data_IF_224571729037
#
_entry.id   IF_224571729037
#
_cell.length_a   1.000
_cell.length_b   1.000
_cell.length_c   1.000
_cell.angle_alpha   90.00
_cell.angle_beta   90.00
_cell.angle_gamma   90.00
#
_symmetry.space_group_name_H-M   'P 1'
#
loop_
_entity.id
_entity.type
_entity.pdbx_description
1 polymer ?
#
# COMPACT_ATOMS: atom_id res chain seq x y z
N UNK A 1 25.73 -5.47 9.57
CA UNK A 1 25.06 -3.94 9.62
C UNK A 1 23.94 -4.14 9.30
N UNK A 2 23.33 -4.55 8.14
CA UNK A 2 22.37 -4.47 7.09
C UNK A 2 21.58 -5.63 7.95
N UNK A 3 21.75 -6.54 7.84
CA UNK A 3 20.83 -7.54 8.65
C UNK A 3 20.35 -8.00 10.07
N UNK A 4 20.57 -6.66 11.51
CA UNK A 4 20.74 -6.52 12.24
C UNK A 4 19.72 -4.99 11.88
N UNK A 5 19.26 -4.35 11.12
CA UNK A 5 19.08 -2.85 10.86
C UNK A 5 17.53 -3.40 10.80
N UNK A 6 16.54 -3.86 10.14
CA UNK A 6 15.29 -4.12 10.41
C UNK A 6 14.99 -4.88 11.88
N UNK A 7 15.28 -5.84 12.44
CA UNK A 7 15.53 -5.68 14.03
C UNK A 7 15.76 -5.00 14.87
N UNK A 8 16.85 -4.16 14.69
CA UNK A 8 17.10 -2.88 15.29
C UNK A 8 15.60 -2.01 15.00
N UNK A 9 15.18 -1.76 13.87
CA UNK A 9 13.94 -0.68 14.09
C UNK A 9 13.05 -1.23 14.24
N UNK A 10 12.69 -2.85 14.35
CA UNK A 10 11.34 -3.09 15.52
C UNK A 10 11.51 -3.24 16.63
N UNK A 11 12.68 -3.50 17.08
CA UNK A 11 13.05 -2.99 18.35
C UNK A 11 12.54 -1.68 19.43
N UNK A 12 13.51 -0.48 18.03
CA UNK A 12 12.66 0.93 18.54
C UNK A 12 11.39 1.22 18.66
N UNK A 13 10.22 0.06 17.60
CA UNK A 13 8.85 0.45 17.64
C UNK A 13 8.69 -0.13 18.91
N UNK A 14 8.92 -1.23 19.06
CA UNK A 14 8.47 -1.91 20.46
C UNK A 14 8.42 -1.06 21.56
N UNK A 15 9.84 -0.65 22.01
CA UNK A 15 10.07 0.03 22.85
C UNK A 15 9.16 1.39 22.90
N UNK A 16 8.65 2.07 21.70
CA UNK A 16 7.96 3.36 21.61
C UNK A 16 6.37 2.67 22.24
N UNK A 17 6.31 1.67 21.69
CA UNK A 17 4.72 1.07 22.00
C UNK A 17 4.30 0.75 22.86
N UNK A 18 5.37 0.69 23.89
CA UNK A 18 5.40 0.13 25.39
C UNK A 18 4.58 1.77 26.16
N UNK A 19 4.78 2.99 24.98
CA UNK A 19 4.48 4.16 25.77
C UNK A 19 3.07 4.66 25.74
N UNK A 20 1.99 4.72 27.20
CA UNK A 20 0.90 4.46 26.90
C UNK A 20 -0.05 5.97 26.10
N UNK A 21 -0.95 5.33 25.09
CA UNK A 21 -1.13 6.64 24.52
C UNK A 21 -2.11 7.57 25.09
N UNK A 22 -1.63 8.76 24.64
CA UNK A 22 -2.30 10.02 24.92
C UNK A 22 -1.72 10.34 26.53
N UNK A 23 -0.26 10.23 27.12
CA UNK A 23 0.61 11.20 27.89
C UNK A 23 0.87 12.36 27.43
N UNK A 24 -0.05 13.33 28.03
CA UNK A 24 0.93 14.47 27.41
C UNK A 24 2.37 14.73 28.37
N UNK A 25 2.88 13.80 29.05
CA UNK A 25 4.35 14.04 29.57
C UNK A 25 5.82 13.82 28.54
N UNK A 26 5.16 13.72 27.12
CA UNK A 26 5.72 13.30 26.00
C UNK A 26 5.63 14.58 24.96
N UNK A 27 6.30 15.66 25.67
CA UNK A 27 6.53 16.86 25.26
C UNK A 27 7.36 16.78 23.84
N UNK A 28 7.43 17.97 22.56
CA UNK A 28 8.31 18.15 21.67
C UNK A 28 9.91 18.28 21.92
N UNK A 29 10.00 18.78 23.28
CA UNK A 29 11.27 18.57 23.55
C UNK A 29 11.80 17.38 24.11
N UNK A 30 11.16 16.34 24.54
CA UNK A 30 11.53 15.16 24.87
C UNK A 30 12.20 14.34 23.62
N UNK A 31 11.01 14.30 22.53
CA UNK A 31 11.16 13.98 21.36
C UNK A 31 12.83 14.08 20.74
N UNK A 32 12.95 15.59 20.78
CA UNK A 32 14.57 16.18 20.40
C UNK A 32 15.49 16.06 20.91
N UNK A 33 15.11 15.64 22.55
CA UNK A 33 16.17 15.53 22.78
C UNK A 33 16.73 13.62 23.07
N UNK A 34 16.43 12.87 23.14
CA UNK A 34 15.97 11.77 22.46
C UNK A 34 16.97 11.26 21.47
N UNK A 35 16.91 12.51 20.22
CA UNK A 35 17.54 12.39 18.93
C UNK A 35 19.13 12.14 19.10
N UNK A 36 19.54 10.74 18.55
CA UNK A 36 21.16 10.81 18.32
C UNK A 36 21.74 11.61 17.44
N UNK A 37 23.30 11.22 18.04
CA UNK A 37 24.00 12.23 17.13
C UNK A 37 24.03 11.36 15.75
N UNK A 38 24.22 10.25 15.49
CA UNK A 38 24.15 9.52 14.11
C UNK A 38 22.45 9.14 13.95
N UNK A 39 22.09 8.85 12.59
CA UNK A 39 20.85 8.45 12.55
C UNK A 39 20.99 6.71 13.06
N UNK A 40 20.16 6.43 14.05
CA UNK A 40 19.78 4.97 14.10
C UNK A 40 18.49 4.32 13.75
N UNK A 41 18.48 3.09 13.38
CA UNK A 41 17.13 2.10 12.75
C UNK A 41 16.67 2.43 14.45
N UNK A 42 17.08 1.86 15.39
CA UNK A 42 16.34 1.93 16.63
C UNK A 42 15.76 3.56 17.23
N UNK A 43 16.32 4.20 16.43
CA UNK A 43 15.30 5.60 17.35
C UNK A 43 14.41 6.10 16.10
N UNK A 44 14.97 5.25 14.67
CA UNK A 44 13.59 5.44 13.52
C UNK A 44 12.51 4.88 13.55
N UNK A 45 12.57 3.85 14.26
CA UNK A 45 11.58 2.84 14.96
C UNK A 45 10.64 3.89 15.99
N UNK A 46 11.37 3.90 16.96
CA UNK A 46 10.47 4.87 18.02
C UNK A 46 9.82 5.82 17.39
N UNK A 47 10.58 6.61 16.20
CA UNK A 47 9.53 7.39 15.60
C UNK A 47 8.08 7.29 15.33
N UNK A 48 8.40 6.08 14.82
CA UNK A 48 7.02 5.23 13.75
C UNK A 48 6.32 5.03 14.78
N UNK A 49 6.71 4.76 15.97
CA UNK A 49 5.26 4.11 17.54
C UNK A 49 5.25 5.48 18.00
N UNK A 50 5.87 6.61 17.90
CA UNK A 50 5.20 7.76 18.48
C UNK A 50 3.80 8.32 17.65
N UNK A 51 4.73 8.00 16.54
CA UNK A 51 3.32 8.04 15.87
C UNK A 51 2.18 7.48 15.55
N UNK A 52 1.88 5.76 15.59
CA UNK A 52 1.02 5.31 15.84
C UNK A 52 0.51 5.92 17.03
N UNK A 53 1.02 6.08 18.42
CA UNK A 53 0.67 6.33 19.90
C UNK A 53 -0.27 7.86 19.79
N UNK A 54 -0.10 8.93 18.46
CA UNK A 54 -0.26 9.89 18.66
C UNK A 54 0.23 11.01 18.78
N UNK A 55 1.73 10.94 19.35
CA UNK A 55 2.12 11.67 20.36
C UNK A 55 3.54 12.58 18.99
N UNK A 56 3.02 12.24 17.82
CA UNK A 56 4.20 12.24 16.92
C UNK A 56 3.49 13.71 16.39
N UNK A 57 2.32 13.66 16.62
CA UNK A 57 1.37 15.53 16.72
C UNK A 57 2.08 16.81 17.05
N UNK A 58 2.52 16.60 18.23
CA UNK A 58 3.59 17.94 19.02
C UNK A 58 4.36 18.32 17.98
N UNK A 59 5.36 17.88 17.13
CA UNK A 59 6.31 17.89 16.62
C UNK A 59 5.69 19.03 15.41
N UNK A 60 6.70 19.99 15.32
CA UNK A 60 6.58 21.11 14.53
C UNK A 60 7.26 20.62 12.89
N UNK A 61 6.41 20.85 11.71
CA UNK A 61 6.91 21.16 10.35
C UNK A 61 8.38 21.36 10.31
N UNK A 62 9.15 21.90 11.17
CA UNK A 62 11.09 22.11 11.78
C UNK A 62 11.34 21.02 11.45
N UNK A 63 10.76 20.22 12.55
CA UNK A 63 11.96 19.49 13.23
C UNK A 63 11.81 18.09 11.98
N UNK A 64 10.74 17.72 11.69
CA UNK A 64 10.24 16.96 10.53
C UNK A 64 11.10 17.07 9.46
N UNK A 65 10.96 18.22 9.02
CA UNK A 65 12.20 18.46 7.73
C UNK A 65 13.96 18.29 8.31
N UNK A 66 13.94 18.11 9.36
CA UNK A 66 15.31 17.61 10.37
C UNK A 66 15.88 16.61 10.24
N UNK A 67 14.32 15.70 10.43
CA UNK A 67 14.53 14.10 10.06
C UNK A 67 14.54 13.82 9.01
N UNK A 68 14.09 14.70 8.09
CA UNK A 68 13.73 14.11 6.59
C UNK A 68 15.06 14.58 5.67
N UNK A 69 16.06 15.45 6.39
CA UNK A 69 16.88 16.20 5.56
C UNK A 69 18.27 14.87 5.95
N UNK A 70 18.08 13.93 6.28
CA UNK A 70 19.28 12.89 7.33
C UNK A 70 19.21 11.80 6.47
N UNK A 71 18.84 11.90 5.07
CA UNK A 71 18.33 10.94 3.99
C UNK A 71 18.97 9.46 4.55
N UNK A 72 18.10 8.82 5.45
CA UNK A 72 18.89 7.60 5.77
C UNK A 72 16.66 7.18 6.08
N UNK A 73 16.97 6.12 4.98
CA UNK A 73 15.95 5.51 4.64
C UNK A 73 14.73 5.00 5.92
N UNK A 74 15.41 4.46 6.71
CA UNK A 74 14.49 3.84 7.83
C UNK A 74 13.80 5.39 8.57
N UNK A 75 14.57 6.47 8.74
CA UNK A 75 14.27 7.58 9.62
C UNK A 75 13.05 7.74 8.92
N UNK A 76 13.12 7.92 7.21
CA UNK A 76 12.30 8.66 6.57
C UNK A 76 10.77 7.44 6.62
N UNK A 77 11.03 6.38 6.44
CA UNK A 77 10.31 5.12 6.39
C UNK A 77 9.29 5.35 7.54
N UNK A 78 9.72 6.15 8.95
CA UNK A 78 9.17 5.54 10.35
C UNK A 78 8.58 7.35 10.41
N UNK A 79 9.00 8.04 10.11
CA UNK A 79 8.51 9.33 9.76
C UNK A 79 7.34 9.86 9.33
N UNK A 80 7.59 8.81 7.79
CA UNK A 80 6.12 9.03 6.97
C UNK A 80 4.95 8.50 7.53
N UNK A 81 5.31 7.20 7.32
CA UNK A 81 4.34 6.14 8.78
C UNK A 81 3.75 6.08 9.88
N UNK A 82 4.81 7.16 10.76
CA UNK A 82 3.82 7.80 11.93
C UNK A 82 3.34 9.08 11.96
N UNK A 83 3.30 10.15 10.84
CA UNK A 83 2.99 10.92 10.51
C UNK A 83 1.47 10.94 10.13
N UNK A 84 1.40 9.86 8.92
CA UNK A 84 0.08 9.67 8.46
C UNK A 84 -0.58 9.08 9.21
N UNK A 85 -0.24 8.11 10.44
CA UNK A 85 -0.72 7.17 10.99
C UNK A 85 -2.01 7.97 12.43
N UNK A 86 -1.07 9.22 12.78
CA UNK A 86 -1.50 10.31 13.57
C UNK A 86 -2.10 10.96 13.23
N UNK A 87 -2.48 11.30 11.87
CA UNK A 87 -3.42 12.05 11.14
C UNK A 87 -4.53 11.20 10.77
N UNK A 88 -4.38 9.83 10.04
CA UNK A 88 -5.46 9.11 9.88
C UNK A 88 -6.61 9.76 9.70
N UNK A 89 -7.08 9.92 8.25
CA UNK A 89 -8.33 9.79 7.72
C UNK A 89 -8.69 11.59 7.79
N UNK A 90 -7.58 12.78 8.40
CA UNK A 90 -7.86 13.64 8.01
C UNK A 90 -7.88 14.70 6.99
N UNK A 91 -7.25 14.16 6.09
CA UNK A 91 -6.66 14.65 4.77
C UNK A 91 -5.96 15.80 4.95
N UNK A 92 -4.87 15.81 5.95
CA UNK A 92 -4.15 17.29 6.29
C UNK A 92 -3.27 17.57 4.68
N UNK A 93 -3.63 18.28 4.11
CA UNK A 93 -2.52 19.12 2.86
C UNK A 93 -1.01 18.85 3.00
N UNK A 94 -0.57 19.52 4.41
CA UNK A 94 0.95 19.18 4.92
C UNK A 94 1.49 17.77 4.83
N UNK A 95 1.06 16.98 5.11
CA UNK A 95 1.38 15.70 5.47
C UNK A 95 0.99 15.25 3.89
N UNK A 96 0.17 15.27 3.07
CA UNK A 96 0.18 14.53 1.75
C UNK A 96 1.39 15.43 0.80
N UNK A 97 1.55 16.39 0.97
CA UNK A 97 2.65 17.26 0.18
C UNK A 97 3.86 16.40 0.63
N UNK A 98 4.18 16.47 2.10
CA UNK A 98 5.56 15.41 1.85
C UNK A 98 5.53 14.03 1.77
N UNK A 99 4.52 13.56 1.85
CA UNK A 99 4.47 12.13 1.23
C UNK A 99 4.86 11.96 -0.20
N UNK A 100 3.50 12.82 -1.06
CA UNK A 100 3.78 12.94 -2.58
C UNK A 100 5.40 13.63 -3.41
N UNK A 101 6.28 14.35 -2.10
CA UNK A 101 7.66 14.49 -2.36
C UNK A 101 8.46 12.99 -2.84
N UNK A 102 8.12 12.23 -1.65
CA UNK A 102 8.61 10.50 -2.11
C UNK A 102 8.45 9.73 -2.91
N UNK A 103 7.34 10.61 -3.92
CA UNK A 103 7.11 9.60 -5.01
C UNK A 103 7.38 9.77 -6.04
N UNK A 104 8.60 9.66 -7.15
CA UNK A 104 8.92 10.36 -8.16
C UNK A 104 8.06 10.43 -9.06
N UNK A 105 6.83 9.38 -9.67
CA UNK A 105 5.52 9.32 -10.60
C UNK A 105 4.98 10.75 -10.56
N UNK A 106 4.91 11.75 -9.57
CA UNK A 106 4.44 12.50 -9.18
C UNK A 106 5.04 13.79 -9.05
N UNK A 107 6.02 13.81 -9.70
CA UNK A 107 7.02 15.21 -9.68
C UNK A 107 6.60 15.53 -11.34
N UNK A 108 6.59 16.98 -11.20
CA UNK A 108 6.82 17.63 -12.70
C UNK A 108 7.81 17.73 -13.21
N UNK A 109 8.07 17.39 -14.62
CA UNK A 109 8.86 17.41 -15.66
C UNK A 109 10.17 17.90 -15.07
N UNK A 110 9.92 19.06 -14.62
CA UNK A 110 11.21 20.38 -14.04
C UNK A 110 11.90 19.69 -13.06
N UNK A 111 11.54 18.82 -12.16
CA UNK A 111 11.97 18.42 -10.90
C UNK A 111 13.21 17.52 -11.08
N UNK A 112 14.60 17.77 -10.30
CA UNK A 112 15.75 16.96 -10.09
C UNK A 112 14.93 15.90 -10.12
N UNK A 113 15.86 14.39 -10.48
CA UNK A 113 16.17 13.68 -10.38
C UNK A 113 16.62 12.68 -9.15
N UNK A 114 15.60 12.61 -8.02
CA UNK A 114 15.89 12.53 -6.63
C UNK A 114 16.05 10.96 -6.62
N UNK A 115 16.88 10.15 -6.34
CA UNK A 115 17.12 8.87 -5.82
C UNK A 115 16.27 8.16 -4.59
N UNK A 116 15.56 8.07 -4.87
CA UNK A 116 14.23 8.10 -4.21
C UNK A 116 14.37 5.85 -3.82
N UNK A 117 14.50 5.77 -2.71
CA UNK A 117 14.70 3.89 -2.33
C UNK A 117 13.02 3.73 -2.48
N UNK A 118 13.27 2.43 -2.93
CA UNK A 118 11.45 1.71 -3.23
C UNK A 118 10.92 1.34 -1.42
N UNK A 119 11.57 1.31 -0.49
CA UNK A 119 10.81 1.01 0.37
C UNK A 119 10.37 2.02 1.06
N UNK A 120 10.88 3.38 1.10
CA UNK A 120 10.65 5.21 0.95
C UNK A 120 9.47 5.08 0.62
N UNK A 121 9.37 4.74 -0.78
CA UNK A 121 7.90 5.39 -1.62
C UNK A 121 6.80 4.19 -1.94
N UNK A 122 7.26 3.15 -1.23
CA UNK A 122 6.31 2.02 -0.52
C UNK A 122 6.09 2.36 0.68
N UNK A 123 6.26 3.09 1.83
CA UNK A 123 6.16 3.43 3.03
C UNK A 123 5.19 4.96 2.48
N UNK A 124 5.49 5.69 1.77
CA UNK A 124 5.15 6.80 0.96
C UNK A 124 3.56 6.51 0.95
N UNK A 125 3.31 5.62 -0.49
CA UNK A 125 1.85 5.04 -0.64
C UNK A 125 0.60 4.24 0.33
N UNK A 126 1.69 4.19 1.36
CA UNK A 126 0.87 3.73 2.47
C UNK A 126 0.29 4.22 3.17
N UNK A 127 0.78 5.19 3.52
CA UNK A 127 0.96 6.40 4.38
C UNK A 127 -0.20 7.46 3.87
N UNK A 128 -0.36 7.81 2.20
CA UNK A 128 -1.04 8.16 1.57
C UNK A 128 -2.64 7.19 2.13
N UNK A 129 -3.07 6.01 1.99
CA UNK A 129 -3.94 5.20 2.17
C UNK A 129 -4.31 5.37 3.94
N UNK A 130 -3.49 5.99 4.72
CA UNK A 130 -3.62 5.96 5.89
C UNK A 130 -4.54 7.82 6.59
N UNK A 131 -4.06 8.21 5.74
CA UNK A 131 -3.80 9.80 5.71
C UNK A 131 -5.93 9.87 5.26
N UNK A 132 -6.16 9.44 4.06
CA UNK A 132 -6.79 9.43 3.21
C UNK A 132 -8.00 8.18 3.53
N UNK A 133 -7.90 7.92 4.81
CA UNK A 133 -8.56 6.15 5.05
C UNK A 133 -10.33 6.68 5.18
N UNK A 134 -11.40 5.42 4.18
CA UNK A 134 -12.25 6.44 4.33
C UNK A 134 -13.37 7.42 3.94
N UNK A 135 -12.04 8.20 2.96
CA UNK A 135 -12.76 9.82 2.62
C UNK A 135 -13.26 9.15 1.25
N UNK A 136 -12.90 8.34 0.22
CA UNK A 136 -13.30 8.34 -1.11
C UNK A 136 -12.64 9.42 -1.71
N UNK A 137 -11.65 10.08 -1.45
CA UNK A 137 -11.02 11.11 -2.03
C UNK A 137 -10.31 10.78 -3.77
N UNK A 138 -11.74 11.06 -4.43
CA UNK A 138 -11.51 10.64 -6.14
C UNK A 138 -9.58 10.82 -6.54
N UNK A 139 -9.50 12.24 -6.69
CA UNK A 139 -7.94 12.48 -7.35
C UNK A 139 -7.21 11.09 -6.38
N UNK A 140 -7.01 10.75 -5.06
CA UNK A 140 -6.12 9.81 -4.57
C UNK A 140 -6.43 8.33 -4.86
N UNK A 141 -7.91 8.14 -5.33
CA UNK A 141 -7.95 7.09 -5.86
C UNK A 141 -7.58 6.37 -6.93
N UNK A 142 -7.37 7.56 -7.81
CA UNK A 142 -7.81 7.53 -9.37
C UNK A 142 -5.79 7.25 -9.41
N UNK A 143 -4.54 7.51 -8.49
CA UNK A 143 -3.64 7.62 -8.50
C UNK A 143 -2.81 6.41 -7.82
N UNK A 144 -3.72 6.37 -6.71
CA UNK A 144 -3.43 5.09 -6.26
C UNK A 144 -3.84 3.54 -7.58
N UNK A 145 -4.68 3.78 -8.28
CA UNK A 145 -4.76 3.05 -9.36
C UNK A 145 -4.41 2.66 -10.19
N UNK A 146 -3.49 4.05 -11.12
CA UNK A 146 -2.70 4.14 -11.70
C UNK A 146 -1.25 3.12 -11.20
N UNK A 147 -0.95 3.53 -10.14
CA UNK A 147 0.43 3.28 -9.59
C UNK A 147 0.40 1.72 -9.23
N UNK A 148 -0.73 1.13 -9.13
CA UNK A 148 -1.10 -0.51 -8.86
C UNK A 148 -0.35 -1.01 -10.86
N UNK A 149 -0.90 -0.47 -11.80
CA UNK A 149 -1.38 -0.75 -13.04
C UNK A 149 0.21 -0.64 -13.62
N UNK A 150 1.37 -0.01 -13.50
CA UNK A 150 2.40 1.00 -13.43
C UNK A 150 3.18 0.26 -14.32
N UNK A 151 3.48 0.07 -15.28
CA UNK A 151 4.44 -0.37 -16.20
C UNK A 151 6.00 -0.24 -15.74
N UNK A 152 7.39 -0.73 -15.89
CA UNK A 152 8.76 -1.03 -15.36
C UNK A 152 8.93 0.34 -17.17
N UNK A 153 9.12 1.72 -16.01
CA UNK A 153 10.07 2.80 -17.43
C UNK A 153 11.74 2.13 -17.20
N UNK A 154 11.66 3.01 -18.36
CA UNK A 154 13.50 3.23 -18.60
C UNK A 154 14.22 3.58 -17.41
N UNK A 155 13.23 4.66 -16.59
CA UNK A 155 14.23 5.10 -15.40
C UNK A 155 13.66 4.55 -14.35
N UNK A 156 13.47 3.14 -13.93
CA UNK A 156 13.44 2.31 -12.58
C UNK A 156 14.55 2.06 -12.62
N UNK A 157 15.63 2.11 -12.78
CA UNK A 157 17.27 1.31 -12.34
C UNK A 157 16.83 0.69 -11.00
N UNK A 158 16.17 0.19 -9.95
CA UNK A 158 15.61 -0.82 -9.27
C UNK A 158 13.87 -1.20 -9.05
N UNK A 159 14.34 -2.16 -10.25
CA UNK A 159 12.86 -3.30 -10.26
C UNK A 159 12.45 -4.06 -9.04
N UNK A 160 13.42 -4.34 -8.31
CA UNK A 160 13.99 -5.78 -7.40
C UNK A 160 12.58 -6.30 -6.18
N UNK A 161 11.70 -4.14 -5.86
CA UNK A 161 10.72 -4.30 -4.82
C UNK A 161 9.21 -4.17 -5.83
N UNK A 162 8.85 -4.10 -6.66
CA UNK A 162 7.80 -3.74 -7.50
C UNK A 162 6.58 -4.53 -6.67
N UNK A 163 6.33 -5.46 -6.46
CA UNK A 163 5.41 -6.51 -5.82
C UNK A 163 5.13 -5.32 -5.03
N UNK A 164 6.24 -4.99 -3.91
CA UNK A 164 5.67 -4.31 -2.94
C UNK A 164 5.07 -2.80 -2.59
N UNK A 165 5.53 -2.51 -4.19
CA UNK A 165 5.06 -0.86 -3.91
C UNK A 165 3.87 -1.07 -4.67
N UNK A 166 3.29 -2.29 -5.49
CA UNK A 166 2.14 -2.44 -5.93
C UNK A 166 1.66 -2.61 -4.92
N UNK A 167 1.68 -3.82 -3.75
CA UNK A 167 0.77 -3.88 -2.98
C UNK A 167 0.68 -2.36 -2.14
N UNK A 168 1.45 -2.22 -1.70
CA UNK A 168 1.43 -1.32 -0.80
C UNK A 168 0.49 0.24 -1.62
N UNK A 169 0.37 0.20 -3.02
CA UNK A 169 -0.74 1.01 -3.35
C UNK A 169 -2.30 0.43 -3.59
N UNK A 170 -2.36 -0.84 -3.76
CA UNK A 170 -3.18 -1.59 -3.33
C UNK A 170 -4.09 -1.32 -1.91
N UNK A 171 -3.02 -1.61 -0.95
CA UNK A 171 -3.18 -1.28 0.46
C UNK A 171 -4.21 0.05 0.83
N UNK A 172 -3.45 1.07 -0.04
CA UNK A 172 -3.39 2.33 0.05
C UNK A 172 -5.22 2.82 -0.31
N UNK A 173 -5.07 2.60 -1.79
CA UNK A 173 -6.53 2.46 -2.41
C UNK A 173 -7.77 1.55 -1.57
N UNK A 174 -7.46 0.32 -1.14
CA UNK A 174 -8.59 -0.17 -0.46
C UNK A 174 -8.47 0.34 0.74
N UNK A 175 -7.81 1.30 1.80
CA UNK A 175 -7.74 2.13 2.83
C UNK A 175 -8.80 3.20 2.76
N UNK A 176 -8.27 4.22 1.26
CA UNK A 176 -9.22 5.12 0.92
C UNK A 176 -10.79 4.96 0.38
N UNK A 177 -10.67 3.75 0.03
CA UNK A 177 -12.35 3.03 -0.51
C UNK A 177 -12.88 2.03 0.43
N UNK A 178 -12.13 1.97 1.93
CA UNK A 178 -12.49 1.33 2.67
C UNK A 178 -14.16 0.99 2.86
N UNK A 179 -15.16 0.05 3.02
CA UNK A 179 -16.11 -0.38 3.55
C UNK A 179 -17.39 0.06 3.06
N UNK A 180 -16.64 0.72 1.50
CA UNK A 180 -18.04 2.06 0.44
C UNK A 180 -18.45 1.06 -0.26
N UNK A 181 -17.83 -0.19 -0.79
CA UNK A 181 -18.69 -0.71 -1.97
C UNK A 181 -18.76 0.21 -3.08
N UNK A 182 -20.71 -0.02 -3.64
CA UNK A 182 -21.02 0.83 -4.64
C UNK A 182 -21.15 2.02 -4.00
N UNK A 183 -21.98 2.24 -2.52
CA UNK A 183 -22.24 3.62 -1.86
C UNK A 183 -21.41 4.75 -2.01
N UNK A 184 -20.08 4.59 -3.17
CA UNK A 184 -18.82 5.43 -3.11
C UNK A 184 -19.44 6.12 -4.76
N UNK A 185 -20.10 7.05 -4.63
CA UNK A 185 -20.98 7.25 -5.61
C UNK A 185 -19.70 8.56 -6.72
N UNK A 186 -19.21 8.94 -5.96
CA UNK A 186 -18.00 9.77 -5.93
C UNK A 186 -16.49 9.11 -7.10
N UNK A 187 -16.74 7.75 -7.17
CA UNK A 187 -15.74 7.04 -8.01
C UNK A 187 -16.41 6.64 -8.84
N UNK A 188 -17.55 6.35 -8.93
CA UNK A 188 -18.09 5.31 -10.68
C UNK A 188 -17.96 5.39 -11.77
N UNK A 189 -17.24 6.69 -11.89
CA UNK A 189 -16.83 7.24 -13.37
C UNK A 189 -15.20 6.43 -13.18
N UNK A 190 -14.71 6.45 -12.25
CA UNK A 190 -13.27 5.65 -12.28
C UNK A 190 -13.46 4.29 -12.62
N UNK A 191 -14.85 3.73 -12.57
CA UNK A 191 -14.68 1.95 -12.77
C UNK A 191 -14.07 1.35 -12.38
N UNK A 192 -13.72 1.33 -10.87
CA UNK A 192 -12.67 0.82 -9.92
C UNK A 192 -12.85 -0.56 -10.05
N UNK A 193 -13.71 -1.48 -10.03
CA UNK A 193 -14.23 -2.61 -10.32
C UNK A 193 -13.64 -3.57 -11.27
N UNK A 194 -14.10 -2.64 -11.93
CA UNK A 194 -13.54 -3.79 -13.79
C UNK A 194 -12.18 -3.48 -13.89
N UNK A 195 -11.20 -2.59 -13.38
CA UNK A 195 -9.70 -1.82 -14.00
C UNK A 195 -9.39 -2.84 -12.63
N UNK A 196 -9.64 -3.05 -11.35
CA UNK A 196 -9.11 -4.15 -10.04
C UNK A 196 -9.46 -5.64 -10.68
N UNK A 197 -10.78 -5.93 -11.44
CA UNK A 197 -10.73 -7.42 -11.75
C UNK A 197 -9.48 -7.63 -12.96
N UNK A 198 -9.78 -6.51 -14.10
CA UNK A 198 -8.78 -6.55 -14.75
C UNK A 198 -7.37 -6.96 -14.83
N UNK A 199 -7.03 -6.11 -13.68
CA UNK A 199 -5.39 -6.52 -12.73
C UNK A 199 -5.22 -7.61 -12.59
N UNK A 200 -6.56 -8.48 -11.57
CA UNK A 200 -6.49 -9.74 -10.81
C UNK A 200 -6.69 -10.90 -12.04
N UNK A 201 -7.66 -11.16 -12.78
CA UNK A 201 -7.89 -12.32 -13.98
C UNK A 201 -6.53 -11.97 -14.72
N UNK A 202 -5.88 -10.33 -15.52
CA UNK A 202 -5.20 -10.40 -16.89
C UNK A 202 -6.28 -10.15 -17.89
N UNK A 203 -5.70 -9.78 -18.76
CA UNK A 203 -5.60 -9.66 -20.67
C UNK A 203 -5.10 -8.53 -21.12
N UNK A 204 -5.40 -8.61 -22.18
CA UNK A 204 -4.78 -7.56 -23.40
C UNK A 204 -5.95 -5.90 -22.74
N UNK A 205 -4.90 -5.10 -22.60
CA UNK A 205 -5.51 -3.56 -22.98
C UNK A 205 -6.76 -3.65 -23.48
N UNK A 206 -7.76 -3.97 -23.85
CA UNK A 206 -8.43 -3.61 -25.18
C UNK A 206 -9.13 -1.98 -24.58
N UNK A 207 -8.40 -1.09 -25.55
CA UNK A 207 -8.85 -0.24 -26.06
C UNK A 207 -9.39 0.57 -25.29
N UNK A 208 -8.86 2.00 -24.49
CA UNK A 208 -8.75 3.10 -24.26
C UNK A 208 -7.47 3.85 -23.74
N UNK A 209 -6.71 4.01 -23.56
CA UNK A 209 -5.74 5.18 -23.56
C UNK A 209 -4.77 6.03 -24.19
N UNK A 210 -5.43 6.69 -25.07
CA UNK A 210 -4.75 7.48 -26.55
C UNK A 210 -3.74 8.14 -25.30
N UNK A 211 -2.36 7.83 -25.07
CA UNK A 211 -1.27 8.93 -24.80
C UNK A 211 0.05 7.98 -24.32
N UNK A 212 0.23 6.99 -24.37
CA UNK A 212 1.22 6.05 -24.23
C UNK A 212 1.78 5.59 -25.14
N UNK A 213 1.24 5.14 -26.51
CA UNK A 213 1.86 4.78 -27.34
C UNK A 213 3.50 5.92 -27.76
N UNK A 214 3.81 6.85 -27.24
CA UNK A 214 5.20 6.99 -27.19
C UNK A 214 6.47 6.62 -26.61
N UNK A 215 6.21 5.48 -25.28
CA UNK A 215 6.96 5.27 -24.55
C UNK A 215 7.64 3.62 -24.61
N UNK A 216 6.88 2.93 -25.46
CA UNK A 216 6.97 1.56 -25.43
C UNK A 216 8.39 1.32 -26.39
N UNK A 217 9.42 2.51 -26.62
CA UNK A 217 10.44 2.39 -27.56
C UNK A 217 11.60 2.07 -26.11
N UNK A 218 11.20 1.96 -24.91
CA UNK A 218 11.78 2.36 -23.69
C UNK A 218 12.21 1.29 -22.79
N UNK A 219 12.10 0.15 -23.45
CA UNK A 219 11.85 -1.31 -22.42
C UNK A 219 12.53 -1.02 -21.21
N UNK A 220 12.47 -1.56 -19.79
CA UNK A 220 13.40 -1.59 -18.58
C UNK A 220 14.09 -2.32 -18.95
N UNK A 221 15.52 -1.85 -18.63
CA UNK A 221 17.20 -2.55 -19.01
C UNK A 221 16.92 -3.59 -18.25
N UNK A 222 15.87 -4.10 -17.67
CA UNK A 222 15.96 -5.40 -16.59
C UNK A 222 14.26 -6.03 -16.55
N UNK A 223 13.93 -5.66 -16.81
CA UNK A 223 12.29 -6.42 -16.42
C UNK A 223 11.53 -6.37 -18.13
N UNK A 224 11.57 -7.60 -18.87
CA UNK A 224 10.86 -7.51 -20.45
C UNK A 224 9.02 -7.91 -19.98
N UNK A 225 8.24 -7.13 -20.02
CA UNK A 225 6.92 -7.35 -19.87
C UNK A 225 6.36 -6.89 -21.15
N UNK A 226 5.60 -7.77 -21.62
CA UNK A 226 5.02 -8.03 -22.66
C UNK A 226 3.40 -6.94 -22.70
N UNK A 227 2.85 -7.42 -23.72
CA UNK A 227 1.47 -6.44 -24.06
C UNK A 227 0.40 -7.15 -22.19
N UNK A 228 0.61 -8.13 -21.84
CA UNK A 228 -0.57 -8.23 -20.90
C UNK A 228 0.18 -8.06 -19.85
N UNK A 229 -0.57 -7.88 -18.97
CA UNK A 229 -0.44 -7.49 -17.35
C UNK A 229 0.33 -8.44 -16.65
N UNK A 230 1.54 -8.04 -15.86
CA UNK A 230 1.90 -9.08 -15.21
C UNK A 230 1.25 -9.15 -13.76
N UNK A 231 0.62 -10.55 -13.88
CA UNK A 231 -0.14 -10.94 -12.38
C UNK A 231 0.31 -11.04 -11.27
N UNK A 232 1.59 -11.46 -11.17
CA UNK A 232 2.60 -11.70 -10.37
C UNK A 232 2.85 -10.65 -9.11
N UNK A 233 2.81 -9.10 -10.11
CA UNK A 233 3.07 -8.12 -9.02
C UNK A 233 1.40 -7.56 -9.02
N UNK A 234 0.30 -7.43 -10.25
CA UNK A 234 -0.84 -6.63 -9.59
C UNK A 234 -2.01 -7.22 -8.99
N UNK A 235 -2.06 -8.75 -9.17
CA UNK A 235 -3.25 -9.39 -8.84
C UNK A 235 -3.48 -9.21 -7.34
N UNK A 236 -1.99 -9.41 -6.42
CA UNK A 236 -2.30 -9.45 -4.74
C UNK A 236 -2.90 -7.89 -4.72
N UNK A 237 -2.50 -7.08 -4.51
CA UNK A 237 -2.69 -5.48 -4.87
C UNK A 237 -3.94 -5.64 -5.21
N UNK A 238 -4.41 -5.77 -6.50
CA UNK A 238 -5.77 -5.49 -6.66
C UNK A 238 -6.85 -6.16 -5.92
N UNK A 239 -6.69 -7.60 -5.62
CA UNK A 239 -7.62 -8.12 -4.30
C UNK A 239 -7.62 -7.65 -3.27
N UNK A 240 -6.46 -7.36 -2.68
CA UNK A 240 -6.33 -6.51 -1.25
C UNK A 240 -7.24 -4.89 -1.44
N UNK A 241 -7.16 -4.61 -2.95
CA UNK A 241 -7.76 -2.96 -2.81
C UNK A 241 -9.53 -3.48 -3.09
N UNK A 242 -9.81 -4.59 -3.41
CA UNK A 242 -11.18 -4.78 -4.10
C UNK A 242 -11.99 -5.17 -2.71
N UNK A 243 -11.20 -6.64 -2.16
CA UNK A 243 -11.89 -6.89 -0.81
C UNK A 243 -11.84 -6.07 0.29
N UNK A 244 -10.85 -4.80 0.51
CA UNK A 244 -11.04 -3.70 1.56
C UNK A 244 -12.46 -2.92 1.11
N UNK A 245 -12.04 -2.27 -0.25
CA UNK A 245 -13.42 -1.33 -0.71
C UNK A 245 -15.13 -2.04 -0.12
N UNK A 246 -14.99 -3.63 -0.44
CA UNK A 246 -16.25 -4.30 -0.21
C UNK A 246 -16.59 -4.92 1.31
N UNK A 247 -15.24 -4.24 2.07
CA UNK A 247 -14.98 -5.36 3.72
C UNK A 247 -16.54 -4.96 4.32
N UNK A 248 -17.22 -6.21 4.55
CA UNK A 248 -18.49 -6.42 5.30
C UNK A 248 -19.67 -6.27 4.21
N UNK A 249 -20.02 -5.99 3.14
CA UNK A 249 -20.87 -5.94 2.09
C UNK A 249 -21.65 -6.59 1.83
N UNK A 250 -21.25 -7.76 1.97
CA UNK A 250 -21.78 -9.22 1.69
C UNK A 250 -22.15 -9.26 0.44
N UNK A 251 -21.70 -8.69 -0.72
CA UNK A 251 -22.10 -8.42 -2.15
C UNK A 251 -21.44 -9.84 -3.15
N UNK A 252 -22.39 -11.05 -3.16
CA UNK A 252 -22.13 -11.70 -3.67
C UNK A 252 -21.44 -11.83 -5.33
N UNK A 253 -21.85 -10.45 -6.41
CA UNK A 253 -21.15 -10.44 -7.49
C UNK A 253 -19.41 -10.49 -7.28
N UNK A 254 -18.97 -9.25 -6.37
CA UNK A 254 -17.62 -9.24 -5.92
C UNK A 254 -17.08 -10.97 -5.30
N UNK A 255 -17.41 -11.02 -4.09
CA UNK A 255 -17.09 -12.74 -3.72
C UNK A 255 -17.14 -13.54 -5.20
N UNK A 256 -18.29 -13.67 -5.92
CA UNK A 256 -17.67 -14.25 -7.13
C UNK A 256 -16.23 -14.22 -7.64
N UNK A 257 -16.14 -12.99 -7.82
CA UNK A 257 -14.73 -12.26 -8.39
C UNK A 257 -13.44 -13.52 -7.60
N UNK A 258 -13.47 -13.27 -6.48
CA UNK A 258 -12.04 -14.08 -5.90
C UNK A 258 -12.24 -15.63 -5.93
N UNK A 259 -13.41 -16.17 -6.70
CA UNK A 259 -13.34 -17.85 -6.79
C UNK A 259 -12.28 -18.81 -7.19
N UNK A 260 -11.94 -19.57 -6.49
CA UNK A 260 -10.70 -20.12 -6.89
C UNK A 260 -10.94 -20.74 -8.17
N UNK A 261 -9.56 -21.41 -9.09
CA UNK A 261 -9.80 -21.67 -10.18
C UNK A 261 -10.20 -23.46 -10.06
N UNK A 262 -11.64 -23.87 -10.51
CA UNK A 262 -12.15 -25.08 -10.34
C UNK A 262 -10.95 -26.04 -11.25
N UNK A 263 -10.53 -25.48 -11.93
CA UNK A 263 -9.48 -27.07 -12.58
C UNK A 263 -8.14 -26.75 -12.79
N UNK A 264 -7.35 -28.25 -12.77
CA UNK A 264 -6.17 -28.40 -12.48
C UNK A 264 -5.42 -27.25 -13.81
N UNK A 265 -5.72 -27.22 -15.01
CA UNK A 265 -5.12 -26.28 -16.31
C UNK A 265 -5.00 -24.66 -15.52
N UNK A 266 -6.10 -24.49 -15.01
CA UNK A 266 -6.40 -23.08 -14.01
C UNK A 266 -5.65 -22.95 -12.97
N UNK A 267 -5.24 -23.73 -12.48
CA UNK A 267 -4.52 -23.93 -11.02
C UNK A 267 -2.97 -23.64 -11.22
N UNK A 268 -2.65 -24.25 -12.39
CA UNK A 268 -0.65 -24.17 -13.09
C UNK A 268 -0.72 -22.46 -13.33
N UNK A 269 -1.63 -21.95 -13.32
CA UNK A 269 -1.02 -20.14 -13.72
C UNK A 269 -1.46 -19.66 -12.52
N UNK A 270 -1.87 -19.67 -11.44
CA UNK A 270 -1.77 -19.01 -10.20
C UNK A 270 -0.93 -19.48 -9.23
N UNK A 271 -0.21 -18.47 -8.60
CA UNK A 271 0.52 -18.68 -7.28
C UNK A 271 -0.08 -19.37 -5.76
N UNK A 272 0.55 -20.50 -5.03
CA UNK A 272 -0.88 -20.46 -4.31
C UNK A 272 -0.99 -19.19 -3.06
N UNK A 273 0.22 -18.41 -3.05
CA UNK A 273 0.00 -17.16 -1.99
C UNK A 273 -1.03 -16.66 -2.41
N UNK A 274 -1.26 -16.18 -3.79
CA UNK A 274 -2.16 -15.07 -4.21
C UNK A 274 -3.82 -16.30 -4.04
N UNK A 275 -3.55 -17.11 -3.94
CA UNK A 275 -5.08 -18.01 -3.58
C UNK A 275 -5.16 -17.90 -2.20
N UNK A 276 -4.20 -18.38 -1.23
CA UNK A 276 -4.56 -17.87 -0.08
C UNK A 276 -5.39 -16.22 0.35
N UNK A 277 -5.09 -15.12 -0.35
CA UNK A 277 -4.84 -14.01 -0.58
C UNK A 277 -6.61 -13.71 -0.72
N UNK A 278 -6.93 -14.31 -1.66
CA UNK A 278 -8.17 -14.57 -2.38
C UNK A 278 -9.30 -15.18 -1.80
N UNK A 279 -8.49 -16.06 -1.12
CA UNK A 279 -9.98 -16.65 -0.02
C UNK A 279 -9.88 -15.91 1.16
N UNK A 280 -8.53 -15.30 1.86
CA UNK A 280 -8.72 -14.23 2.52
C UNK A 280 -10.16 -13.41 2.26
N UNK A 281 -9.98 -12.29 0.88
CA UNK A 281 -10.40 -11.15 0.53
C UNK A 281 -11.86 -11.88 0.35
N UNK A 282 -11.95 -12.68 -0.02
CA UNK A 282 -13.98 -13.33 -0.61
C UNK A 282 -14.58 -13.24 1.05
N UNK A 283 -13.77 -14.16 1.96
CA UNK A 283 -14.43 -14.36 3.47
C UNK A 283 -14.54 -12.53 4.08
N UNK A 284 -13.51 -11.61 3.90
CA UNK A 284 -13.86 -10.69 4.20
C UNK A 284 -14.59 -9.58 3.56
N UNK A 285 -15.12 -9.94 2.59
CA UNK A 285 -16.44 -9.29 2.13
C UNK A 285 -17.69 -9.98 2.08
N UNK A 286 -17.68 -11.41 2.47
CA UNK A 286 -19.15 -12.37 2.99
C UNK A 286 -18.79 -12.60 4.56
N UNK A 287 -18.30 -11.36 5.28
CA UNK A 287 -18.04 -10.94 7.04
C UNK A 287 -19.49 -12.20 7.71
N UNK A 288 -20.73 -11.91 7.14
CA UNK A 288 -21.36 -12.58 8.27
C UNK A 288 -21.69 -14.24 7.99
N UNK A 289 -21.24 -14.37 6.91
CA UNK A 289 -20.91 -16.02 6.32
C UNK A 289 -20.20 -16.80 7.19
N UNK A 290 -18.67 -16.28 8.21
CA UNK A 290 -17.62 -16.57 8.76
C UNK A 290 -18.83 -17.55 10.12
N UNK A 291 -18.36 -18.88 9.82
CA UNK A 291 -17.99 -19.56 11.40
C UNK A 291 -17.25 -20.01 11.68
N UNK A 292 -17.03 -20.05 13.36
CA UNK A 292 -15.44 -20.60 14.03
C UNK A 292 -15.59 -22.14 13.59
N UNK A 293 -15.81 -23.08 12.65
CA UNK A 293 -16.10 -24.14 12.20
C UNK A 293 -15.18 -24.92 11.47
N UNK A 294 -14.35 -26.45 11.56
CA UNK A 294 -13.15 -26.25 10.75
C UNK A 294 -14.09 -26.68 9.65
N UNK A 295 -15.15 -27.55 9.49
CA UNK A 295 -16.13 -27.75 8.34
C UNK A 295 -16.51 -26.19 7.59
N UNK A 296 -16.43 -25.19 8.02
CA UNK A 296 -16.77 -23.98 7.53
C UNK A 296 -15.32 -23.85 6.93
N UNK A 297 -14.25 -23.84 7.03
CA UNK A 297 -12.76 -23.19 6.84
C UNK A 297 -12.56 -24.94 5.69
N UNK A 298 -12.73 -26.00 5.83
CA UNK A 298 -12.49 -27.33 4.74
C UNK A 298 -13.83 -26.76 3.21
N UNK A 299 -14.97 -26.13 3.96
CA UNK A 299 -16.07 -25.43 2.74
C UNK A 299 -15.41 -23.91 1.94
N UNK A 300 -14.77 -23.88 2.50
CA UNK A 300 -13.86 -22.81 1.96
C UNK A 300 -12.96 -23.23 0.36
N UNK A 301 -11.70 -24.59 0.24
CA UNK A 301 -11.31 -25.07 -0.44
C UNK A 301 -12.42 -25.73 -1.76
N UNK A 302 -11.56 -25.56 -2.81
CA UNK A 302 -12.38 -26.11 -3.91
C UNK A 302 -12.24 -27.88 -3.52
N UNK A 303 -12.91 -28.43 -4.22
CA UNK A 303 -13.37 -30.16 -4.22
C UNK A 303 -12.18 -30.63 -4.57
N UNK A 304 -10.84 -30.23 -5.73
CA UNK A 304 -9.60 -30.25 -6.00
C UNK A 304 -8.76 -30.78 -4.91
N UNK A 305 -8.64 -30.00 -4.23
CA UNK A 305 -7.79 -29.71 -2.69
C UNK A 305 -8.49 -30.30 -1.49
N UNK A 306 -9.27 -31.16 -1.68
CA UNK A 306 -10.18 -31.12 -0.65
C UNK A 306 -9.30 -33.60 -0.86
N UNK A 307 -8.74 -33.46 0.32
CA UNK A 307 -7.72 -34.69 0.45
C UNK A 307 -8.86 -35.43 1.50
#
# INVERSE_FOLDING_TARGET
AEQTAWPEFHNGVAAGLRLAPGTHQLTRTWVVYNKPLEPSYSHAGMLMALGLTGHLSCLAATDLYRYLAQEHDATIIGVLLGMAASKRGSQDATISKTLFLHLPTRHPSSYPELDISPLVQAAALAGVGLLFQSTCHRVMAEVMLEEIGRRPGAACTRCRDREGYALAAGLALGLITLGRGRAAVGLADLHLEDKLRYFMIGGSQSGTVGTQQGLVAAGGQVVLEGDLVNLGVTSPAAALALGLMYLQTNDGEVAAAFQLPDTHFAMDFVQPDQLALRMLMRSLVMWDSIQPTEEWLLGQLPPLLKV
#
